data_IF_295732695717
#
_entry.id   IF_295732695717
#
_cell.length_a   1.000
_cell.length_b   1.000
_cell.length_c   1.000
_cell.angle_alpha   90.00
_cell.angle_beta   90.00
_cell.angle_gamma   90.00
#
_symmetry.space_group_name_H-M   'P 1'
#
loop_
_entity.id
_entity.type
_entity.pdbx_description
1 polymer ?
#
# COMPACT_ATOMS: atom_id res chain seq x y z
N UNK A 1 -9.28 -23.84 51.71
CA UNK A 1 -8.61 -22.67 51.31
C UNK A 1 -8.42 -22.41 49.89
N UNK A 2 -9.60 -22.02 49.00
CA UNK A 2 -9.10 -22.27 47.85
C UNK A 2 -8.10 -21.35 47.07
N UNK A 3 -7.22 -21.57 46.45
CA UNK A 3 -6.33 -20.91 45.75
C UNK A 3 -6.58 -20.28 44.45
N UNK A 4 -7.23 -19.60 43.65
CA UNK A 4 -7.48 -18.79 42.73
C UNK A 4 -6.63 -19.08 41.72
N UNK A 5 -6.23 -19.56 40.96
CA UNK A 5 -5.26 -19.00 40.00
C UNK A 5 -5.98 -18.23 39.12
N UNK A 6 -5.15 -17.32 38.87
CA UNK A 6 -5.80 -15.94 37.79
C UNK A 6 -5.16 -16.67 36.45
N UNK A 7 -5.87 -16.28 35.05
CA UNK A 7 -5.27 -16.87 33.93
C UNK A 7 -4.46 -16.10 33.18
N UNK A 8 -4.55 -14.53 34.02
CA UNK A 8 -3.95 -13.50 33.29
C UNK A 8 -2.95 -13.66 33.40
N UNK A 9 -1.99 -13.91 34.18
CA UNK A 9 -0.57 -14.56 34.55
C UNK A 9 -0.45 -15.60 33.19
N UNK A 10 -0.69 -16.27 33.33
CA UNK A 10 -0.62 -17.37 31.70
C UNK A 10 -0.28 -16.82 30.74
N UNK A 11 -1.57 -15.78 30.49
CA UNK A 11 -1.41 -14.87 29.03
C UNK A 11 -0.32 -14.26 28.92
N UNK A 12 -0.57 -13.55 29.70
CA UNK A 12 1.06 -12.34 30.15
C UNK A 12 2.25 -13.03 29.91
N UNK A 13 2.62 -14.79 30.40
CA UNK A 13 3.89 -15.07 30.15
C UNK A 13 3.94 -15.48 28.55
N UNK A 14 2.96 -16.21 28.05
CA UNK A 14 2.92 -16.84 27.01
C UNK A 14 3.42 -15.86 25.78
N UNK A 15 2.93 -14.47 25.93
CA UNK A 15 3.18 -13.44 25.02
C UNK A 15 4.21 -12.63 25.25
N UNK A 16 4.61 -13.19 26.49
CA UNK A 16 5.79 -12.65 26.80
C UNK A 16 7.22 -13.69 26.04
N UNK A 17 6.88 -14.90 25.67
CA UNK A 17 7.71 -15.82 25.43
C UNK A 17 7.26 -16.11 24.28
N UNK A 18 6.53 -15.58 23.44
CA UNK A 18 6.39 -15.27 22.24
C UNK A 18 6.94 -14.03 21.29
N UNK A 19 6.88 -13.03 22.30
CA UNK A 19 7.30 -11.66 22.25
C UNK A 19 9.09 -12.03 21.92
N UNK A 20 9.68 -12.88 23.04
CA UNK A 20 11.17 -13.05 23.08
C UNK A 20 11.84 -14.05 22.03
N UNK A 21 10.93 -14.86 21.84
CA UNK A 21 11.04 -16.15 20.43
C UNK A 21 10.57 -15.34 19.17
N UNK A 22 10.23 -14.04 18.78
CA UNK A 22 10.55 -13.36 17.81
C UNK A 22 11.53 -12.45 17.67
N UNK A 23 11.89 -11.76 18.67
CA UNK A 23 13.52 -11.36 19.12
C UNK A 23 14.48 -12.34 19.07
N UNK A 24 14.51 -13.35 19.19
CA UNK A 24 15.81 -14.39 19.19
C UNK A 24 15.97 -15.20 17.58
N UNK A 25 14.38 -15.42 17.15
CA UNK A 25 14.71 -15.91 15.85
C UNK A 25 14.82 -14.74 14.31
N UNK A 26 14.55 -13.22 14.78
CA UNK A 26 15.33 -11.99 14.45
C UNK A 26 17.16 -12.00 14.22
N UNK A 27 17.62 -12.44 14.99
CA UNK A 27 18.93 -12.45 15.65
C UNK A 27 19.53 -13.22 14.24
N UNK A 28 19.58 -14.01 13.37
CA UNK A 28 20.20 -15.17 12.36
C UNK A 28 19.53 -13.97 11.23
N UNK A 29 20.42 -13.32 11.03
CA UNK A 29 20.76 -12.91 9.07
C UNK A 29 19.56 -11.14 8.73
N UNK A 30 19.77 -10.72 9.69
CA UNK A 30 19.37 -9.21 9.63
C UNK A 30 20.49 -8.18 9.87
N UNK A 31 21.37 -7.86 8.63
CA UNK A 31 21.99 -6.97 8.01
C UNK A 31 21.58 -5.79 8.73
N UNK A 32 21.62 -5.30 10.19
CA UNK A 32 21.28 -4.50 10.53
C UNK A 32 21.95 -2.80 10.03
N UNK A 33 21.84 -2.79 8.55
CA UNK A 33 22.72 -1.81 8.09
C UNK A 33 21.20 -0.36 8.06
N UNK A 34 21.22 0.31 9.00
CA UNK A 34 20.41 2.07 8.59
C UNK A 34 18.93 1.91 8.65
N UNK A 35 18.10 1.34 9.30
CA UNK A 35 16.73 1.44 9.14
C UNK A 35 16.70 3.15 8.70
N UNK A 36 17.43 3.72 8.67
CA UNK A 36 17.02 5.29 8.20
C UNK A 36 17.48 5.22 6.65
N UNK A 37 18.51 5.15 6.00
CA UNK A 37 18.63 4.72 4.92
C UNK A 37 17.39 3.70 4.27
N UNK A 38 16.67 3.00 4.54
CA UNK A 38 15.35 2.62 3.90
C UNK A 38 14.35 3.39 4.05
N UNK A 39 14.31 4.43 4.37
CA UNK A 39 13.39 5.58 4.39
C UNK A 39 14.17 7.04 3.04
N UNK A 40 15.36 6.71 2.98
CA UNK A 40 16.06 7.44 1.80
C UNK A 40 16.23 7.33 0.46
N UNK A 41 16.61 5.68 0.03
CA UNK A 41 16.02 5.52 -0.94
C UNK A 41 14.76 4.97 -1.60
N UNK A 42 14.53 6.43 -1.27
CA UNK A 42 12.88 6.03 -2.82
C UNK A 42 13.59 6.17 -3.77
N UNK A 43 13.31 4.55 -4.09
CA UNK A 43 13.91 4.37 -5.67
C UNK A 43 12.82 5.53 -6.49
N UNK A 44 13.17 6.61 -6.87
CA UNK A 44 13.12 7.65 -7.51
C UNK A 44 13.20 7.41 -9.29
N UNK A 45 12.01 7.41 -10.00
CA UNK A 45 12.14 7.06 -11.02
C UNK A 45 12.34 5.25 -11.55
N UNK A 46 12.63 4.46 -10.49
CA UNK A 46 13.01 3.06 -11.04
C UNK A 46 12.32 2.15 -10.01
N UNK A 47 11.63 2.48 -9.51
CA UNK A 47 10.71 2.11 -8.49
C UNK A 47 9.38 1.30 -9.80
N UNK A 48 9.09 0.38 -9.78
CA UNK A 48 7.69 -0.42 -10.38
C UNK A 48 6.46 -0.02 -9.35
N UNK A 49 5.49 -0.18 -10.06
CA UNK A 49 4.33 -0.18 -9.63
C UNK A 49 3.62 1.55 -9.30
N UNK A 50 4.12 2.62 -9.80
CA UNK A 50 4.02 3.97 -9.79
C UNK A 50 2.57 4.41 -9.19
N UNK A 51 1.52 3.48 -9.69
CA UNK A 51 0.01 3.21 -9.57
C UNK A 51 -0.75 3.40 -8.06
N UNK A 52 0.51 2.75 -7.48
CA UNK A 52 0.40 2.84 -5.64
C UNK A 52 0.40 4.03 -5.24
N UNK A 53 1.25 5.09 -6.10
CA UNK A 53 1.20 6.41 -5.28
C UNK A 53 0.55 7.41 -6.12
N UNK A 54 -0.48 6.91 -6.57
CA UNK A 54 -1.57 7.93 -7.08
C UNK A 54 -3.02 8.26 -6.07
N UNK A 55 -3.30 9.26 -5.91
CA UNK A 55 -3.74 9.71 -5.04
C UNK A 55 -5.27 9.12 -4.85
N UNK A 56 -6.28 9.04 -3.95
CA UNK A 56 -7.61 8.08 -3.56
C UNK A 56 -8.18 9.62 -2.86
N UNK A 57 -9.16 9.94 -3.99
CA UNK A 57 -10.21 10.75 -3.28
C UNK A 57 -9.76 12.65 -3.53
N UNK A 58 -10.87 13.10 -3.68
CA UNK A 58 -10.82 14.41 -4.27
C UNK A 58 -10.07 15.17 -2.91
N UNK A 59 -11.00 15.11 -1.73
CA UNK A 59 -10.26 15.83 -0.61
C UNK A 59 -8.74 15.79 -0.68
N UNK A 60 -7.94 14.40 -0.32
CA UNK A 60 -7.10 14.34 0.10
C UNK A 60 -5.90 14.85 -1.22
N UNK A 61 -6.36 14.41 -2.18
CA UNK A 61 -5.13 15.24 -3.36
C UNK A 61 -5.75 16.62 -3.47
N UNK A 62 -6.65 18.05 -3.05
CA UNK A 62 -6.49 19.32 -3.13
C UNK A 62 -6.32 19.50 -1.48
N UNK A 63 -5.79 18.74 -0.76
CA UNK A 63 -4.63 19.08 0.66
C UNK A 63 -3.52 18.84 -0.02
N UNK A 64 -2.97 18.89 -1.15
CA UNK A 64 -1.48 18.40 -1.46
C UNK A 64 -1.11 16.81 -1.36
N UNK A 65 -1.83 15.66 -0.71
CA UNK A 65 -1.99 14.47 -0.77
C UNK A 65 -1.66 14.62 0.83
N UNK A 66 -2.23 15.46 1.69
CA UNK A 66 -1.93 15.39 3.63
C UNK A 66 -2.93 14.15 4.13
N UNK A 67 -3.37 13.10 2.83
CA UNK A 67 -4.35 12.11 3.80
C UNK A 67 -3.63 11.30 4.79
N UNK A 68 -2.37 11.17 5.46
CA UNK A 68 -1.76 10.56 6.51
C UNK A 68 -2.44 10.87 7.49
N UNK A 69 -2.39 12.28 8.52
CA UNK A 69 -3.61 12.55 9.30
C UNK A 69 -5.26 13.50 8.70
N UNK A 70 -4.94 13.66 8.02
CA UNK A 70 -6.52 14.22 7.60
C UNK A 70 -7.34 13.34 6.65
N UNK A 71 -7.15 11.70 6.54
CA UNK A 71 -8.17 11.30 5.22
C UNK A 71 -9.00 10.32 6.68
N UNK A 72 -9.87 10.84 7.55
CA UNK A 72 -10.33 10.18 8.09
C UNK A 72 -11.81 10.34 7.78
N UNK A 73 -12.00 9.36 6.87
CA UNK A 73 -13.58 9.09 6.04
C UNK A 73 -13.15 7.64 4.83
N UNK A 74 -13.95 7.14 4.00
CA UNK A 74 -14.60 5.70 3.14
C UNK A 74 -12.72 6.05 2.67
N UNK A 75 -11.93 6.76 2.61
CA UNK A 75 -10.73 6.48 1.80
C UNK A 75 -9.57 7.07 2.65
N UNK A 76 -9.66 6.30 3.67
CA UNK A 76 -8.60 6.42 5.00
C UNK A 76 -7.73 4.58 4.28
N UNK A 77 -8.03 3.76 4.04
CA UNK A 77 -7.73 2.26 3.63
C UNK A 77 -6.29 2.85 2.73
N UNK A 78 -6.18 3.74 1.70
CA UNK A 78 -5.47 4.48 0.95
C UNK A 78 -4.49 4.79 1.53
N UNK A 79 -4.50 5.77 2.48
CA UNK A 79 -3.73 6.72 3.07
C UNK A 79 -3.11 6.64 4.41
N UNK A 80 -4.17 5.82 5.24
CA UNK A 80 -3.37 5.27 6.52
C UNK A 80 -4.31 4.37 6.90
N UNK A 81 -4.02 3.07 7.21
CA UNK A 81 -5.05 2.21 7.75
C UNK A 81 -5.47 2.30 9.39
N UNK A 82 -4.31 3.28 10.10
CA UNK A 82 -4.55 3.34 11.38
C UNK A 82 -5.57 4.64 11.32
N UNK A 83 -6.06 5.18 10.26
CA UNK A 83 -7.38 6.01 10.74
C UNK A 83 -8.78 5.23 10.47
N UNK A 84 -8.86 4.15 10.01
CA UNK A 84 -10.03 3.49 9.51
C UNK A 84 -10.90 3.54 10.63
N UNK A 85 -10.16 3.21 12.26
CA UNK A 85 -11.25 2.73 13.59
C UNK A 85 -11.47 4.19 14.15
N UNK A 86 -11.06 5.84 13.49
CA UNK A 86 -11.30 6.65 13.51
C UNK A 86 -12.20 7.82 13.01
N UNK A 87 -12.63 6.90 11.37
CA UNK A 87 -13.47 7.39 10.86
C UNK A 87 -14.86 8.10 11.09
N UNK A 88 -15.80 8.51 11.12
CA UNK A 88 -16.90 9.20 11.26
C UNK A 88 -18.27 7.86 10.52
N UNK A 89 -18.79 7.40 11.76
CA UNK A 89 -19.71 5.98 11.66
C UNK A 89 -19.30 5.14 11.23
N UNK A 90 -20.04 4.27 11.58
CA UNK A 90 -19.60 2.81 12.29
C UNK A 90 -19.07 2.20 10.96
N UNK A 91 -19.31 2.08 9.73
CA UNK A 91 -19.33 1.50 8.12
C UNK A 91 -19.41 2.94 7.11
N UNK A 92 -18.35 2.81 6.45
CA UNK A 92 -18.07 3.68 5.77
C UNK A 92 -17.99 2.88 4.46
N UNK A 93 -18.28 3.81 3.20
CA UNK A 93 -17.88 3.04 1.58
C UNK A 93 -17.69 4.22 1.04
N UNK A 94 -16.63 4.46 0.11
CA UNK A 94 -15.99 4.79 -0.68
C UNK A 94 -15.94 4.71 -2.22
N UNK A 95 -16.35 5.49 -2.65
CA UNK A 95 -16.04 5.32 -4.43
C UNK A 95 -14.83 6.33 -4.41
N UNK A 96 -14.36 6.38 -5.64
CA UNK A 96 -13.65 7.55 -6.55
C UNK A 96 -13.35 7.24 -7.77
N UNK A 97 -13.40 8.53 -8.76
CA UNK A 97 -13.02 8.66 -9.99
C UNK A 97 -12.24 9.41 -10.11
N UNK A 98 -10.98 9.35 -11.08
CA UNK A 98 -9.74 10.51 -11.32
C UNK A 98 -9.65 10.08 -12.82
N UNK A 99 -10.05 10.92 -13.61
CA UNK A 99 -9.35 11.11 -15.13
C UNK A 99 -7.89 11.60 -14.88
N UNK A 100 -6.96 11.29 -15.40
CA UNK A 100 -5.78 11.87 -15.43
C UNK A 100 -5.26 11.82 -16.98
N UNK A 101 -4.17 12.50 -17.22
CA UNK A 101 -3.67 12.80 -18.33
C UNK A 101 -3.67 12.05 -19.41
N UNK A 102 -3.61 11.94 -20.76
CA UNK A 102 -3.76 11.05 -21.31
C UNK A 102 -4.83 9.97 -21.66
N UNK A 103 -6.24 10.17 -21.40
CA UNK A 103 -7.19 9.79 -21.31
C UNK A 103 -7.30 8.11 -20.20
N UNK A 104 -6.10 8.46 -19.33
CA UNK A 104 -5.83 7.61 -18.46
C UNK A 104 -7.06 7.60 -17.11
N UNK A 105 -7.81 6.62 -16.80
CA UNK A 105 -9.08 6.36 -15.85
C UNK A 105 -8.03 5.57 -14.48
N UNK A 106 -8.45 6.25 -13.59
CA UNK A 106 -8.64 5.71 -11.99
C UNK A 106 -9.32 5.29 -11.39
N UNK A 107 -9.95 4.17 -10.93
CA UNK A 107 -11.41 4.06 -9.93
C UNK A 107 -10.39 3.83 -8.49
N UNK A 108 -10.76 3.98 -7.25
CA UNK A 108 -11.27 3.66 -6.47
C UNK A 108 -12.21 3.36 -5.53
N UNK A 109 -12.35 1.87 -5.02
CA UNK A 109 -13.43 1.87 -4.16
C UNK A 109 -13.02 1.11 -2.74
N UNK A 110 -13.56 1.65 -1.86
CA UNK A 110 -13.18 0.80 -0.15
C UNK A 110 -14.28 0.74 0.30
N UNK A 111 -14.38 -0.09 1.24
CA UNK A 111 -15.95 -0.35 2.36
C UNK A 111 -14.85 -0.62 3.78
N UNK A 112 -15.34 -0.21 4.81
CA UNK A 112 -14.42 0.09 6.08
C UNK A 112 -15.56 -0.05 7.17
N UNK A 113 -15.50 -1.08 8.24
CA UNK A 113 -16.19 -0.90 9.55
C UNK A 113 -15.47 -1.24 10.52
N UNK A 114 -15.80 -0.54 11.68
CA UNK A 114 -15.04 -0.45 13.18
C UNK A 114 -16.07 -0.49 14.14
N UNK A 115 -15.91 -1.40 15.54
CA UNK A 115 -16.21 -0.98 16.11
C UNK A 115 -15.55 -0.05 17.62
N UNK A 116 -15.54 -0.30 18.92
CA UNK A 116 -14.95 0.75 19.70
C UNK A 116 -13.18 0.19 19.50
N UNK A 117 -12.71 -0.66 19.22
CA UNK A 117 -11.02 -1.48 19.61
C UNK A 117 -10.82 -1.63 18.36
N UNK A 118 -11.50 -2.08 17.76
CA UNK A 118 -11.16 -3.07 16.25
C UNK A 118 -11.83 -2.56 14.87
N UNK A 119 -11.14 -2.18 13.83
CA UNK A 119 -11.60 -1.78 12.03
C UNK A 119 -11.05 -2.72 11.31
N UNK A 120 -11.59 -3.50 10.24
CA UNK A 120 -11.17 -3.84 8.96
C UNK A 120 -11.75 -3.10 8.18
N UNK A 121 -11.40 -3.68 7.11
CA UNK A 121 -11.74 -3.34 5.46
C UNK A 121 -11.53 -3.66 4.15
N UNK A 122 -12.22 -3.18 3.31
CA UNK A 122 -11.10 -4.18 1.92
C UNK A 122 -11.39 -2.41 1.35
N UNK A 123 -10.91 -2.95 0.02
CA UNK A 123 -10.05 -1.90 -0.71
C UNK A 123 -9.34 -2.27 -2.08
N UNK A 124 -10.03 -1.63 -3.13
CA UNK A 124 -9.87 -2.00 -4.81
C UNK A 124 -9.15 -0.82 -5.39
N UNK A 125 -8.69 -0.68 -5.98
CA UNK A 125 -8.21 0.52 -7.05
C UNK A 125 -7.58 -0.22 -8.46
N UNK A 126 -7.99 0.25 -9.63
CA UNK A 126 -8.22 -0.10 -11.23
C UNK A 126 -7.52 1.25 -11.78
N UNK A 127 -6.17 1.28 -12.13
CA UNK A 127 -5.97 1.81 -13.59
C UNK A 127 -6.37 1.55 -14.88
N UNK A 128 -6.78 2.44 -15.69
CA UNK A 128 -7.01 1.77 -16.94
C UNK A 128 -6.41 2.94 -18.22
N UNK A 129 -5.19 2.44 -18.85
CA UNK A 129 -4.56 3.46 -20.54
C UNK A 129 -5.88 3.47 -21.16
N UNK A 130 -6.88 2.91 -21.41
CA UNK A 130 -7.35 2.72 -23.05
C UNK A 130 -6.64 2.21 -23.67
N UNK A 131 -6.68 2.15 -24.73
CA UNK A 131 -6.42 1.50 -25.93
C UNK A 131 -5.22 2.57 -26.30
N UNK A 132 -3.56 2.35 -26.68
CA UNK A 132 -3.04 3.28 -26.54
C UNK A 132 -2.25 3.08 -28.34
N UNK A 133 -1.87 3.36 -29.35
CA UNK A 133 -1.82 2.89 -30.66
C UNK A 133 -0.05 2.94 -30.61
N UNK A 134 -0.04 1.47 -30.96
CA UNK A 134 1.58 0.92 -31.12
C UNK A 134 2.30 2.07 -32.36
N UNK A 135 3.27 2.48 -31.95
CA UNK A 135 4.32 3.39 -33.41
C UNK A 135 5.21 2.26 -33.64
N UNK A 136 6.18 3.11 -34.38
CA UNK A 136 7.36 2.24 -34.97
C UNK A 136 8.06 3.67 -35.58
N UNK A 137 9.22 3.60 -35.91
CA UNK A 137 9.75 4.32 -36.76
C UNK A 137 9.44 4.43 -37.89
N UNK A 138 8.91 3.81 -38.77
CA UNK A 138 7.81 3.78 -39.81
C UNK A 138 7.29 4.25 -40.43
N UNK A 139 6.02 3.97 -38.97
CA UNK A 139 4.44 4.38 -38.73
C UNK A 139 4.74 5.13 -37.59
N UNK A 140 4.58 6.43 -37.35
CA UNK A 140 4.66 7.32 -36.46
C UNK A 140 3.35 7.75 -35.89
N UNK A 141 2.17 7.77 -36.43
CA UNK A 141 1.27 7.62 -36.41
C UNK A 141 -0.04 6.75 -35.65
N UNK A 142 0.63 5.37 -35.85
CA UNK A 142 0.33 4.11 -35.81
C UNK A 142 0.78 3.12 -36.15
N UNK A 143 0.55 1.83 -35.70
CA UNK A 143 0.65 1.02 -36.94
C UNK A 143 -0.63 0.24 -37.30
N UNK A 144 -1.66 0.72 -36.71
CA UNK A 144 -2.86 0.08 -36.67
C UNK A 144 -3.18 -1.21 -35.61
N UNK A 145 -1.96 -1.06 -34.58
CA UNK A 145 -2.74 -2.02 -33.52
C UNK A 145 -2.14 -1.38 -32.11
N UNK A 146 -2.96 -1.73 -31.11
CA UNK A 146 -3.03 -0.92 -29.89
C UNK A 146 -3.02 -2.26 -28.79
N UNK A 147 -2.16 -1.59 -27.65
CA UNK A 147 -2.13 -2.23 -26.61
C UNK A 147 -2.47 -1.43 -25.41
N UNK A 148 -2.72 -2.02 -24.22
CA UNK A 148 -2.99 -1.63 -23.37
C UNK A 148 -2.40 -1.98 -21.82
N UNK A 149 -2.37 -0.75 -20.74
CA UNK A 149 -1.70 -0.61 -19.85
C UNK A 149 -2.71 -0.44 -18.44
N UNK A 150 -3.13 -1.97 -17.77
CA UNK A 150 -4.40 -2.12 -16.87
C UNK A 150 -3.67 -2.85 -15.61
N UNK A 151 -3.73 -2.03 -14.56
CA UNK A 151 -3.22 -2.24 -13.18
C UNK A 151 -4.25 -2.29 -12.09
N UNK A 152 -4.21 -3.37 -11.06
CA UNK A 152 -5.03 -3.44 -10.31
C UNK A 152 -4.29 -3.56 -8.76
N UNK A 153 -5.46 -3.20 -7.56
CA UNK A 153 -4.52 -3.32 -6.48
C UNK A 153 -6.04 -4.03 -5.64
N UNK A 154 -5.78 -4.99 -4.88
CA UNK A 154 -6.58 -5.06 -4.04
C UNK A 154 -6.08 -5.27 -2.67
N UNK A 155 -6.86 -4.94 -1.24
CA UNK A 155 -6.33 -4.26 -0.34
C UNK A 155 -7.23 -4.75 0.88
N UNK A 156 -6.63 -5.49 1.97
CA UNK A 156 -7.35 -6.27 3.19
C UNK A 156 -6.39 -5.02 4.06
N UNK A 157 -7.65 -4.65 4.89
CA UNK A 157 -6.86 -3.08 6.04
C UNK A 157 -7.38 -4.28 7.59
N UNK A 158 -6.95 -4.08 8.18
CA UNK A 158 -6.96 -4.28 9.87
C UNK A 158 -6.39 -3.34 10.83
N UNK A 159 -7.30 -2.75 11.71
CA UNK A 159 -6.98 -1.71 12.80
C UNK A 159 -7.34 -2.28 13.74
N UNK A 160 -6.45 -1.63 14.86
CA UNK A 160 -6.86 -1.63 16.31
C UNK A 160 -6.30 -0.29 17.02
N UNK A 161 -7.32 0.35 17.80
CA UNK A 161 -7.05 1.49 18.51
C UNK A 161 -6.88 1.01 19.52
N UNK A 162 -5.26 1.08 19.89
CA UNK A 162 -4.65 1.08 21.61
C UNK A 162 -4.93 1.78 22.91
N UNK A 163 -5.48 2.89 22.74
CA UNK A 163 -5.71 3.68 23.21
C UNK A 163 -7.23 4.77 23.07
N UNK A 164 -7.29 5.67 23.69
CA UNK A 164 -8.61 6.52 23.21
C UNK A 164 -8.13 7.62 21.74
N UNK A 165 -6.63 8.00 22.15
CA UNK A 165 -5.94 8.66 21.27
C UNK A 165 -4.75 8.56 20.07
N UNK A 166 -4.37 6.60 20.63
CA UNK A 166 -3.61 6.32 19.40
C UNK A 166 -4.46 5.00 19.00
N UNK A 167 -3.66 4.57 17.70
CA UNK A 167 -4.36 3.77 16.56
C UNK A 167 -2.81 3.25 15.96
N UNK A 168 -3.05 1.78 15.52
CA UNK A 168 -2.21 1.41 14.70
C UNK A 168 -3.03 1.04 13.90
N UNK A 169 -2.34 0.76 12.30
CA UNK A 169 -3.37 -0.16 11.71
C UNK A 169 -2.16 -1.08 10.60
N UNK A 170 -2.68 -2.04 9.96
CA UNK A 170 -1.97 -2.53 8.72
C UNK A 170 -2.51 -2.82 7.64
N UNK A 171 -1.97 -2.78 6.49
CA UNK A 171 -2.73 -3.08 4.93
C UNK A 171 -2.14 -3.99 4.07
N UNK A 172 -2.49 -5.00 3.52
CA UNK A 172 -1.65 -5.84 3.01
C UNK A 172 -2.70 -6.03 1.78
N UNK A 173 -1.94 -5.45 0.90
CA UNK A 173 -2.29 -5.70 -0.66
C UNK A 173 -1.60 -6.59 -1.94
N UNK A 174 -2.78 -6.87 -2.72
CA UNK A 174 -1.99 -7.99 -3.81
C UNK A 174 -2.26 -6.64 -5.38
N UNK A 175 -0.63 -6.72 -5.66
CA UNK A 175 -0.82 -5.52 -6.31
C UNK A 175 -0.54 -6.40 -8.40
N UNK A 176 -1.31 -6.35 -9.44
CA UNK A 176 -1.23 -6.85 -10.44
C UNK A 176 -1.23 -5.69 -11.18
N UNK A 177 -0.10 -6.13 -12.72
CA UNK A 177 -0.16 -4.68 -13.79
C UNK A 177 0.00 -6.05 -14.81
N UNK A 178 -0.78 -5.13 -16.05
CA UNK A 178 -0.93 -6.21 -17.07
C UNK A 178 -0.55 -4.90 -18.23
N UNK A 179 0.79 -5.46 -18.61
CA UNK A 179 1.30 -4.17 -20.18
C UNK A 179 1.43 -4.88 -21.34
N UNK A 180 0.49 -5.23 -21.94
CA UNK A 180 0.78 -5.86 -23.23
C UNK A 180 0.33 -7.32 -23.02
N UNK A 181 1.44 -8.08 -23.31
CA UNK A 181 2.17 -9.08 -23.14
C UNK A 181 2.35 -9.87 -21.50
N UNK A 182 3.35 -8.73 -21.26
CA UNK A 182 3.64 -8.73 -19.88
C UNK A 182 3.36 -8.47 -18.63
N UNK A 183 2.43 -9.01 -17.78
CA UNK A 183 2.00 -9.49 -16.55
C UNK A 183 2.85 -9.57 -15.37
N UNK A 184 3.24 -8.99 -14.59
CA UNK A 184 3.60 -8.69 -12.90
C UNK A 184 2.74 -8.87 -12.27
N UNK A 185 3.13 -9.58 -10.61
CA UNK A 185 2.24 -9.28 -9.47
C UNK A 185 3.21 -9.10 -8.22
N UNK A 186 2.49 -8.95 -7.33
CA UNK A 186 3.44 -8.52 -6.79
C UNK A 186 2.40 -8.38 -5.03
N UNK A 187 2.59 -9.34 -3.60
CA UNK A 187 2.34 -8.71 -2.36
C UNK A 187 2.77 -7.19 -1.57
N UNK A 188 2.21 -6.18 -1.36
CA UNK A 188 2.24 -5.37 -0.41
C UNK A 188 1.86 -4.88 0.20
N UNK A 189 1.90 -4.39 1.37
CA UNK A 189 2.01 -4.28 2.88
C UNK A 189 2.15 -2.17 3.28
N UNK A 190 1.29 -1.97 4.03
CA UNK A 190 1.18 -0.82 4.55
C UNK A 190 0.89 -0.72 5.92
N UNK A 191 1.95 0.05 6.75
CA UNK A 191 1.85 0.06 8.23
C UNK A 191 1.62 1.34 8.76
N UNK A 192 0.47 1.91 9.16
CA UNK A 192 0.64 3.09 9.80
C UNK A 192 -0.17 3.34 11.54
N UNK A 193 0.51 4.67 11.85
CA UNK A 193 -0.15 5.10 13.30
C UNK A 193 -1.10 6.31 13.22
N UNK A 194 -1.63 6.70 14.14
CA UNK A 194 -2.55 7.86 14.12
C UNK A 194 -2.47 7.94 15.61
N UNK A 195 -2.06 9.39 15.86
CA UNK A 195 -2.54 10.00 17.41
C UNK A 195 -2.83 11.28 17.45
N UNK A 196 -3.73 11.52 18.21
CA UNK A 196 -4.75 12.91 18.36
C UNK A 196 -3.61 12.95 20.24
N UNK A 197 -3.22 14.07 20.22
CA UNK A 197 -2.68 14.74 21.41
C UNK A 197 -3.45 15.38 22.13
N UNK A 198 -4.61 15.31 22.12
CA UNK A 198 -6.23 16.30 22.62
C UNK A 198 -5.55 17.99 22.75
N UNK A 199 -5.02 18.50 21.88
CA UNK A 199 -4.61 19.83 21.66
C UNK A 199 -5.58 20.42 20.21
N UNK A 200 -7.21 20.46 20.31
CA UNK A 200 -8.02 20.77 19.58
C UNK A 200 -7.89 19.73 18.97
N UNK A 201 -8.51 20.19 17.37
CA UNK A 201 -8.20 18.94 16.47
C UNK A 201 -6.92 18.65 15.67
N UNK A 202 -5.85 19.04 16.30
CA UNK A 202 -4.55 18.56 15.94
C UNK A 202 -4.60 17.01 15.87
N UNK A 203 -3.95 16.26 15.31
CA UNK A 203 -3.55 14.98 14.97
C UNK A 203 -2.17 14.71 13.95
N UNK A 204 -1.48 13.22 14.60
CA UNK A 204 -0.39 13.28 14.06
C UNK A 204 -0.65 12.06 13.34
N UNK A 205 0.37 12.11 12.37
CA UNK A 205 -0.01 10.54 11.39
C UNK A 205 1.30 10.06 10.89
N UNK A 206 1.86 8.99 10.90
CA UNK A 206 2.53 8.26 10.43
C UNK A 206 2.38 6.83 9.82
N UNK A 207 2.89 6.87 8.29
CA UNK A 207 2.91 6.13 7.34
C UNK A 207 3.70 5.32 6.62
N UNK A 208 4.27 4.22 6.76
CA UNK A 208 5.12 3.04 5.64
C UNK A 208 3.98 2.25 4.50
N UNK A 209 4.11 3.39 3.51
CA UNK A 209 2.90 2.59 2.24
C UNK A 209 4.13 1.78 1.24
N UNK A 210 3.18 0.65 0.53
CA UNK A 210 3.91 0.19 -0.73
C UNK A 210 4.86 -0.97 -0.11
N UNK A 211 5.50 -1.39 0.85
CA UNK A 211 6.60 -2.09 1.31
C UNK A 211 6.23 -3.19 0.67
N UNK A 212 7.19 -4.12 0.29
CA UNK A 212 7.20 -5.36 -0.73
C UNK A 212 8.75 -5.56 -1.18
N UNK A 213 8.40 -7.33 -1.75
CA UNK A 213 9.37 -7.37 -2.56
C UNK A 213 9.73 -6.98 -3.68
N UNK A 214 11.05 -6.85 -4.25
CA UNK A 214 11.32 -6.54 -5.75
C UNK A 214 10.28 -7.59 -6.52
N UNK A 215 9.72 -6.59 -7.11
CA UNK A 215 8.55 -7.03 -8.48
C UNK A 215 9.04 -7.60 -9.95
N UNK A 216 9.07 -8.41 -10.37
CA UNK A 216 9.35 -8.75 -11.31
C UNK A 216 8.05 -8.97 -12.98
N UNK A 217 8.18 -9.07 -14.31
CA UNK A 217 7.54 -9.57 -15.01
C UNK A 217 7.73 -10.87 -14.99
N UNK A 218 6.69 -11.41 -15.37
CA UNK A 218 6.20 -13.06 -15.59
C UNK A 218 7.20 -12.64 -17.26
N UNK A 219 7.25 -14.08 -17.64
CA UNK A 219 7.06 -13.96 -19.57
C UNK A 219 8.83 -15.02 -19.57
N UNK A 220 8.91 -14.69 -20.91
CA UNK A 220 10.23 -14.99 -21.46
C UNK A 220 10.75 -13.89 -21.97
N UNK A 221 12.00 -13.22 -21.59
CA UNK A 221 12.44 -11.99 -22.28
C UNK A 221 12.16 -11.85 -24.11
N UNK A 222 11.52 -10.49 -24.47
CA UNK A 222 11.19 -10.37 -25.36
C UNK A 222 12.55 -10.27 -26.62
N UNK A 223 12.73 -10.94 -27.42
CA UNK A 223 13.65 -11.38 -28.39
C UNK A 223 14.29 -9.72 -29.17
N UNK A 224 15.30 -9.07 -29.18
CA UNK A 224 15.53 -7.85 -29.98
C UNK A 224 16.62 -8.44 -30.47
N UNK A 225 16.08 -8.11 -32.35
CA UNK A 225 17.09 -8.75 -32.93
C UNK A 225 18.32 -7.73 -32.94
N UNK A 226 19.83 -8.60 -32.99
CA UNK A 226 20.96 -7.81 -32.57
C UNK A 226 21.29 -7.57 -31.19
N UNK A 227 20.29 -7.67 -30.50
CA UNK A 227 21.22 -7.73 -28.88
C UNK A 227 21.04 -9.27 -27.93
N UNK A 228 22.33 -9.21 -26.95
CA UNK A 228 21.79 -10.42 -26.47
C UNK A 228 20.50 -10.22 -25.65
N UNK A 229 20.09 -11.41 -25.78
CA UNK A 229 18.99 -11.64 -25.00
C UNK A 229 18.90 -12.35 -23.34
N UNK A 230 18.55 -11.57 -22.16
CA UNK A 230 18.87 -11.53 -21.30
C UNK A 230 18.46 -12.27 -20.81
N UNK A 231 18.55 -13.93 -20.05
CA UNK A 231 17.89 -14.99 -19.30
C UNK A 231 16.09 -14.26 -18.42
N UNK A 232 16.74 -13.66 -18.09
CA UNK A 232 15.58 -13.28 -16.97
C UNK A 232 14.92 -11.64 -17.41
N UNK A 233 13.85 -11.01 -16.75
CA UNK A 233 13.60 -9.25 -16.77
C UNK A 233 14.31 -9.08 -15.61
N UNK A 234 14.37 -8.00 -15.60
CA UNK A 234 15.19 -6.91 -14.94
C UNK A 234 13.93 -6.68 -13.50
N UNK A 235 14.65 -7.08 -12.27
CA UNK A 235 13.26 -6.33 -11.39
C UNK A 235 13.30 -4.79 -10.96
N UNK A 236 11.93 -4.67 -10.26
CA UNK A 236 11.82 -3.21 -10.11
C UNK A 236 11.32 -3.38 -8.47
N UNK A 237 12.42 -2.80 -7.63
CA UNK A 237 11.12 -2.58 -6.28
C UNK A 237 10.51 -1.67 -5.99
N UNK A 238 9.73 -2.81 -5.01
CA UNK A 238 8.18 -1.74 -4.79
C UNK A 238 8.09 -0.17 -4.31
N UNK A 239 7.38 0.72 -4.59
CA UNK A 239 7.38 2.31 -4.56
C UNK A 239 6.87 2.77 -3.06
N UNK A 240 7.73 2.05 -2.15
CA UNK A 240 8.04 2.24 -0.63
C UNK A 240 8.03 3.89 -0.37
N UNK A 241 7.04 4.07 0.19
CA UNK A 241 6.99 5.88 0.62
C UNK A 241 7.07 5.62 2.03
N UNK A 242 7.34 6.57 3.02
CA UNK A 242 7.26 6.78 4.05
C UNK A 242 6.57 8.33 3.98
N UNK A 243 5.74 8.47 4.81
CA UNK A 243 4.71 9.83 5.00
C UNK A 243 4.67 10.47 6.38
N UNK A 244 4.67 11.45 7.02
CA UNK A 244 3.94 12.25 8.02
C UNK A 244 3.38 13.12 7.91
N UNK A 245 2.18 13.33 8.67
CA UNK A 245 1.22 14.49 8.50
C UNK A 245 0.52 14.65 9.27
#
# INVERSE_FOLDING_TARGET
>A
MVILRSPVRRAALVLGLCLLACLVLGALEAKAGSVIQLYGAENVGTAGAQFLRLPAGARAAALGQAGVAAAVDGSAPFWNPAATVRTQGRRNLFFGHTAYAAGIDVEHASYHTHGHTWSWGVSAGVLRSGDIPRTTEFHQQGTGQTFQANMMVLGLTGTRAMTDRFSIGANVKYYQENLDDLSLGAPVMDVGVLYYPGIGDLRIGFVVRNFGPDMRPGGTPLELDGYDTPSEYQSFSAPTSGSFG
#
